data_IF_893264973427
#
_entry.id   IF_893264973427
#
_cell.length_a   1.000
_cell.length_b   1.000
_cell.length_c   1.000
_cell.angle_alpha   90.00
_cell.angle_beta   90.00
_cell.angle_gamma   90.00
#
_symmetry.space_group_name_H-M   'P 1'
#
loop_
_entity.id
_entity.type
_entity.pdbx_description
1 polymer ?
#
# COMPACT_ATOMS: atom_id res chain seq x y z
N UNK A 1 -49.76 26.95 19.65
CA UNK A 1 -49.88 28.12 19.08
C UNK A 1 -49.09 28.49 17.96
N UNK A 2 -49.10 28.93 16.95
CA UNK A 2 -48.14 29.58 16.01
C UNK A 2 -48.87 31.31 16.28
N UNK A 3 -47.29 32.10 16.26
CA UNK A 3 -47.97 33.21 15.63
C UNK A 3 -46.48 33.63 15.31
N UNK A 4 -46.79 34.46 14.40
CA UNK A 4 -46.05 34.82 12.95
C UNK A 4 -45.74 36.45 12.76
N UNK A 5 -44.57 36.62 12.70
CA UNK A 5 -44.57 38.51 11.88
C UNK A 5 -43.69 39.26 12.45
N UNK A 6 -42.33 39.43 12.35
CA UNK A 6 -42.02 40.65 12.27
C UNK A 6 -42.46 42.00 11.67
N UNK A 7 -41.78 43.45 11.31
CA UNK A 7 -40.53 44.08 11.75
C UNK A 7 -40.61 45.74 11.89
N UNK A 8 -39.36 46.08 12.52
CA UNK A 8 -39.44 47.55 11.98
C UNK A 8 -37.96 48.28 12.37
N UNK A 9 -37.18 48.44 11.55
CA UNK A 9 -36.46 49.98 11.81
C UNK A 9 -34.95 49.61 10.98
N UNK A 10 -34.84 50.60 10.02
CA UNK A 10 -33.73 51.28 9.35
C UNK A 10 -33.24 52.32 9.98
N UNK A 11 -31.67 52.19 10.80
CA UNK A 11 -31.38 53.55 10.67
C UNK A 11 -30.29 53.97 9.90
N UNK A 12 -30.34 55.44 9.38
CA UNK A 12 -29.11 55.66 8.08
C UNK A 12 -28.18 56.32 8.89
N UNK A 13 -27.12 56.13 8.50
CA UNK A 13 -25.94 57.40 8.77
C UNK A 13 -24.65 56.41 8.30
N UNK A 14 -24.04 57.41 7.16
CA UNK A 14 -23.65 58.21 6.44
C UNK A 14 -23.45 58.71 5.14
N UNK A 15 -24.08 59.39 4.25
CA UNK A 15 -24.05 60.38 3.25
C UNK A 15 -23.16 61.47 3.32
N UNK A 16 -22.57 61.54 1.70
CA UNK A 16 -21.45 62.79 1.25
C UNK A 16 -20.16 62.68 1.24
N UNK A 17 -19.52 62.71 0.63
CA UNK A 17 -19.46 63.89 -0.67
C UNK A 17 -18.75 63.41 -1.95
N UNK A 18 -19.09 64.13 -2.89
CA UNK A 18 -18.66 63.81 -4.36
C UNK A 18 -17.85 64.95 -4.68
N UNK A 19 -16.96 64.67 -5.69
CA UNK A 19 -16.10 65.11 -6.60
C UNK A 19 -15.43 64.19 -7.87
N UNK A 20 -16.18 65.24 -9.23
CA UNK A 20 -16.28 64.42 -10.45
C UNK A 20 -14.22 65.13 -10.94
N UNK A 21 -13.99 63.89 -11.17
CA UNK A 21 -12.85 64.20 -12.47
C UNK A 21 -12.87 63.38 -13.76
N UNK A 22 -13.39 63.43 -14.87
CA UNK A 22 -13.27 62.72 -16.21
C UNK A 22 -11.87 62.86 -15.95
N UNK A 23 -10.72 61.83 -16.47
CA UNK A 23 -10.11 61.88 -17.41
C UNK A 23 -9.44 60.37 -18.07
N UNK A 24 -10.09 60.34 -19.58
CA UNK A 24 -9.40 59.14 -19.91
C UNK A 24 -9.49 58.01 -19.96
N UNK A 25 -10.66 57.19 -20.49
CA UNK A 25 -10.48 55.47 -20.90
C UNK A 25 -8.93 55.13 -21.33
N UNK A 26 -8.95 54.14 -20.59
CA UNK A 26 -8.10 53.19 -21.35
C UNK A 26 -8.57 52.12 -20.48
N UNK A 27 -9.70 51.41 -20.76
CA UNK A 27 -10.11 50.16 -20.77
C UNK A 27 -8.54 48.84 -20.88
N UNK A 28 -7.60 48.60 -20.32
CA UNK A 28 -6.95 47.67 -20.32
C UNK A 28 -7.87 46.09 -20.02
N UNK A 29 -8.78 45.19 -20.79
CA UNK A 29 -9.40 44.25 -20.42
C UNK A 29 -7.94 43.53 -19.90
N UNK A 30 -9.05 42.82 -19.06
CA UNK A 30 -8.03 42.08 -17.86
C UNK A 30 -8.28 40.67 -18.63
N UNK A 31 -7.11 40.07 -19.78
CA UNK A 31 -6.84 39.02 -20.09
C UNK A 31 -5.94 38.27 -18.83
N UNK A 32 -6.62 38.22 -18.15
CA UNK A 32 -6.05 36.78 -16.95
C UNK A 32 -6.47 35.71 -18.08
N UNK A 33 -5.04 35.39 -18.53
CA UNK A 33 -4.91 34.28 -19.06
C UNK A 33 -5.28 32.82 -18.29
N UNK A 34 -6.20 32.42 -18.52
CA UNK A 34 -6.51 31.07 -17.73
C UNK A 34 -5.58 30.13 -17.80
N UNK A 35 -4.08 30.29 -17.23
CA UNK A 35 -3.29 29.65 -16.81
C UNK A 35 -3.72 27.91 -17.13
N UNK A 36 -4.39 26.98 -17.92
CA UNK A 36 -4.20 26.09 -18.17
C UNK A 36 -3.43 25.78 -18.98
N UNK A 37 -2.53 25.23 -18.17
CA UNK A 37 -1.86 24.19 -18.86
C UNK A 37 -2.74 23.02 -19.24
N UNK A 38 -2.54 22.21 -20.69
CA UNK A 38 -2.95 21.04 -20.71
C UNK A 38 -2.42 20.30 -19.47
N UNK A 39 -3.40 19.66 -19.03
CA UNK A 39 -3.34 18.51 -18.36
C UNK A 39 -2.40 17.64 -19.47
N UNK A 40 -1.30 17.93 -19.54
CA UNK A 40 -0.89 17.16 -20.74
C UNK A 40 -0.55 15.76 -20.84
N UNK A 41 -1.02 14.49 -21.43
CA UNK A 41 -1.97 13.34 -21.68
C UNK A 41 -0.66 12.62 -20.18
N UNK A 42 -0.97 11.99 -19.98
CA UNK A 42 -0.17 11.17 -18.40
C UNK A 42 0.15 9.96 -19.40
N UNK A 43 0.20 10.10 -20.71
CA UNK A 43 0.82 8.80 -21.38
C UNK A 43 1.84 9.05 -22.11
N UNK A 44 3.17 9.28 -21.30
CA UNK A 44 4.31 9.32 -21.80
C UNK A 44 5.43 8.56 -20.95
N UNK A 45 6.11 7.48 -21.19
CA UNK A 45 7.43 6.43 -20.51
C UNK A 45 7.11 6.66 -19.16
N UNK A 46 7.30 5.16 -18.71
CA UNK A 46 7.52 4.49 -17.55
C UNK A 46 9.24 4.83 -17.54
N UNK A 47 9.58 6.08 -16.83
CA UNK A 47 11.05 5.81 -16.27
C UNK A 47 11.21 5.07 -15.12
N UNK A 48 11.92 3.90 -14.94
CA UNK A 48 12.00 3.04 -13.81
C UNK A 48 13.06 3.12 -13.56
N UNK A 49 13.90 4.73 -13.86
CA UNK A 49 15.47 4.85 -13.55
C UNK A 49 15.24 5.75 -11.47
N UNK A 50 14.70 5.07 -10.96
CA UNK A 50 14.58 5.58 -9.14
C UNK A 50 15.42 4.79 -8.42
N UNK A 51 16.84 5.85 -8.17
CA UNK A 51 17.70 5.13 -7.02
C UNK A 51 16.82 4.29 -5.69
N UNK A 52 17.12 3.55 -5.11
CA UNK A 52 16.51 2.90 -4.47
C UNK A 52 14.93 1.68 -4.58
N UNK A 53 14.71 1.83 -5.75
CA UNK A 53 13.54 1.20 -6.90
C UNK A 53 13.73 -0.13 -6.52
N UNK A 54 14.54 -1.45 -5.63
CA UNK A 54 14.87 -2.59 -5.64
C UNK A 54 13.60 -2.88 -4.34
N UNK A 55 12.56 -4.20 -4.21
CA UNK A 55 12.25 -4.37 -2.93
C UNK A 55 13.52 -4.78 -2.13
N UNK A 56 13.56 -4.20 -0.79
CA UNK A 56 14.80 -4.56 0.09
C UNK A 56 14.16 -6.14 0.46
N UNK A 57 13.46 -6.79 0.37
CA UNK A 57 13.48 -8.16 0.61
C UNK A 57 14.26 -8.87 -0.54
N UNK A 58 14.51 -8.10 -1.59
CA UNK A 58 15.29 -8.73 -2.27
C UNK A 58 17.33 -8.72 -2.32
N UNK A 59 17.64 -7.66 -0.90
CA UNK A 59 18.56 -7.62 -0.51
C UNK A 59 19.01 -8.70 0.87
N UNK A 60 17.74 -9.40 1.10
CA UNK A 60 18.07 -10.50 1.96
C UNK A 60 18.01 -11.76 1.08
N UNK A 61 17.44 -12.30 0.28
CA UNK A 61 17.46 -13.39 -0.95
C UNK A 61 18.63 -14.15 -0.58
N UNK A 62 19.77 -14.17 -0.78
CA UNK A 62 21.36 -14.37 -0.37
C UNK A 62 21.29 -15.37 0.30
N UNK A 63 21.29 -14.76 1.17
CA UNK A 63 21.03 -14.66 3.33
C UNK A 63 20.54 -16.60 3.73
N UNK A 64 21.73 -17.00 3.82
CA UNK A 64 21.12 -18.60 4.11
C UNK A 64 20.65 -18.52 5.40
N UNK A 65 19.85 -19.58 6.01
CA UNK A 65 19.47 -20.08 7.00
C UNK A 65 20.61 -20.83 7.80
N UNK A 66 20.71 -20.25 9.19
CA UNK A 66 21.64 -20.92 10.13
C UNK A 66 21.98 -22.26 10.46
N UNK A 67 22.53 -22.92 10.77
CA UNK A 67 22.45 -24.51 11.07
C UNK A 67 21.40 -25.04 12.18
N UNK A 68 21.29 -24.35 12.66
CA UNK A 68 20.13 -24.55 13.99
C UNK A 68 18.59 -23.96 13.73
N UNK A 69 18.24 -24.05 12.38
CA UNK A 69 16.91 -23.47 11.96
C UNK A 69 17.31 -24.12 10.20
N UNK A 70 17.57 -24.61 9.79
CA UNK A 70 17.74 -25.37 8.54
C UNK A 70 16.43 -25.92 8.41
N UNK A 71 15.81 -27.07 9.57
CA UNK A 71 14.91 -27.36 9.71
C UNK A 71 13.36 -26.86 8.72
N UNK A 72 13.51 -25.64 10.05
CA UNK A 72 12.27 -24.97 9.96
C UNK A 72 12.30 -23.61 8.58
N UNK A 73 13.32 -23.61 7.94
CA UNK A 73 13.61 -22.83 6.40
C UNK A 73 12.65 -24.01 5.76
N UNK A 74 13.17 -24.84 5.87
CA UNK A 74 13.00 -25.80 4.55
C UNK A 74 11.60 -26.11 4.65
N UNK A 75 10.82 -26.59 5.64
CA UNK A 75 9.51 -26.76 6.16
C UNK A 75 8.57 -26.09 5.56
N UNK A 76 8.96 -24.02 6.01
CA UNK A 76 8.12 -23.30 5.76
C UNK A 76 8.68 -22.76 4.27
N UNK A 77 9.69 -23.19 3.65
CA UNK A 77 9.43 -23.14 2.09
C UNK A 77 8.82 -24.31 1.69
N UNK A 78 8.98 -25.06 1.73
CA UNK A 78 8.03 -26.01 1.23
C UNK A 78 6.62 -26.30 1.69
N UNK A 79 6.37 -25.89 2.53
CA UNK A 79 4.39 -25.37 2.88
C UNK A 79 4.11 -23.71 1.68
N UNK A 80 5.05 -23.04 1.28
CA UNK A 80 4.63 -21.94 0.55
C UNK A 80 4.74 -22.03 -0.72
N UNK A 81 5.65 -23.32 -1.21
CA UNK A 81 5.86 -23.77 -2.75
C UNK A 81 4.26 -24.71 -3.25
N UNK A 82 4.22 -25.47 -1.95
CA UNK A 82 2.78 -25.88 -2.34
C UNK A 82 1.24 -25.08 -2.57
N UNK A 83 1.44 -23.78 -1.36
CA UNK A 83 0.77 -23.34 -1.48
C UNK A 83 0.68 -22.47 -2.79
N UNK A 84 1.36 -21.90 -3.38
CA UNK A 84 1.81 -21.24 -4.41
C UNK A 84 1.48 -22.01 -5.93
N UNK A 85 2.09 -23.43 -5.89
CA UNK A 85 1.45 -24.63 -6.58
C UNK A 85 -0.39 -24.39 -6.96
N UNK A 86 -0.90 -24.98 -6.15
CA UNK A 86 -2.21 -24.75 -5.81
C UNK A 86 -3.06 -23.59 -6.30
N UNK A 87 -2.23 -22.27 -5.97
CA UNK A 87 -2.31 -21.23 -7.25
C UNK A 87 -2.23 -21.16 -8.23
N UNK A 88 -1.05 -21.45 -8.97
CA UNK A 88 -0.40 -21.43 -9.94
C UNK A 88 -1.40 -22.00 -11.12
N UNK A 89 -2.40 -22.52 -11.22
CA UNK A 89 -3.23 -23.61 -12.01
C UNK A 89 -3.51 -22.14 -13.68
N UNK A 90 -3.50 -20.91 -12.93
CA UNK A 90 -4.04 -19.78 -14.07
C UNK A 90 -2.55 -19.83 -15.00
N UNK A 91 -1.65 -19.80 -15.31
CA UNK A 91 -0.33 -20.07 -15.96
C UNK A 91 -0.74 -21.41 -17.13
N UNK A 92 -1.27 -22.28 -16.78
CA UNK A 92 -0.99 -23.70 -17.60
C UNK A 92 -3.19 -23.45 -18.26
N UNK A 93 -3.62 -22.51 -17.98
CA UNK A 93 -5.15 -22.27 -18.52
C UNK A 93 -6.50 -22.97 -17.57
N UNK A 94 -5.98 -23.33 -16.45
CA UNK A 94 -7.17 -24.52 -15.99
C UNK A 94 -7.49 -23.06 -14.76
N UNK A 95 -8.74 -23.56 -14.50
CA UNK A 95 -9.60 -22.76 -13.44
C UNK A 95 -8.82 -23.23 -12.21
N UNK A 96 -8.83 -22.05 -11.30
CA UNK A 96 -8.44 -22.57 -9.91
C UNK A 96 -9.86 -22.71 -9.09
N UNK A 97 -9.23 -24.22 -8.46
CA UNK A 97 -9.46 -24.59 -7.28
C UNK A 97 -9.76 -23.97 -5.92
N UNK A 98 -11.02 -22.71 -5.89
CA UNK A 98 -10.96 -21.96 -4.26
C UNK A 98 -10.89 -22.79 -3.36
N UNK A 99 -11.71 -24.09 -3.46
CA UNK A 99 -11.57 -25.05 -2.09
C UNK A 99 -10.29 -25.47 -1.51
N UNK A 100 -9.55 -26.37 -2.86
CA UNK A 100 -8.38 -26.41 -2.41
C UNK A 100 -7.50 -24.95 -2.02
N UNK A 101 -7.50 -24.33 -2.95
CA UNK A 101 -6.68 -23.20 -1.81
C UNK A 101 -7.25 -22.67 -0.30
N UNK A 102 -8.35 -22.68 -0.04
CA UNK A 102 -9.30 -22.26 0.95
C UNK A 102 -8.25 -23.35 1.99
N UNK A 103 -8.42 -24.52 2.13
CA UNK A 103 -8.08 -26.07 2.84
C UNK A 103 -6.32 -25.44 2.59
N UNK A 104 -5.81 -25.15 2.20
CA UNK A 104 -4.54 -25.20 1.81
C UNK A 104 -3.95 -23.81 2.86
N UNK A 105 -4.87 -23.04 2.53
CA UNK A 105 -4.47 -21.51 3.41
C UNK A 105 -5.02 -22.33 4.94
N UNK A 106 -6.15 -22.48 5.57
CA UNK A 106 -6.45 -23.02 6.55
C UNK A 106 -5.24 -23.97 7.11
N UNK A 107 -5.38 -25.10 6.27
CA UNK A 107 -4.21 -26.23 7.14
C UNK A 107 -3.06 -25.15 7.25
N UNK A 108 -2.04 -24.35 6.48
CA UNK A 108 -1.01 -23.76 6.28
C UNK A 108 -1.08 -22.89 7.34
N UNK A 109 -2.39 -21.93 8.15
CA UNK A 109 -2.19 -21.11 9.03
C UNK A 109 -2.04 -21.76 10.24
N UNK A 110 -2.74 -23.04 10.26
CA UNK A 110 -3.01 -24.44 11.81
C UNK A 110 -1.16 -24.55 12.20
N UNK A 111 -0.77 -25.14 11.25
CA UNK A 111 0.56 -25.97 11.15
C UNK A 111 1.30 -24.73 11.31
N UNK A 112 1.66 -23.70 10.88
CA UNK A 112 2.44 -22.49 11.02
C UNK A 112 2.27 -21.65 12.05
N UNK A 113 1.20 -21.52 13.06
CA UNK A 113 1.05 -20.71 14.17
C UNK A 113 1.49 -22.13 15.46
N UNK A 114 1.36 -23.27 15.18
CA UNK A 114 2.09 -24.44 15.76
C UNK A 114 3.66 -24.33 15.77
N UNK A 115 4.13 -24.06 14.77
CA UNK A 115 5.63 -23.67 14.66
C UNK A 115 6.20 -22.44 15.27
N UNK A 116 5.90 -21.89 15.22
CA UNK A 116 5.89 -20.51 15.75
C UNK A 116 5.69 -19.77 17.65
N UNK A 117 4.10 -21.43 17.95
CA UNK A 117 3.62 -20.91 19.35
C UNK A 117 4.70 -20.42 20.50
N UNK A 118 6.03 -20.91 20.56
CA UNK A 118 7.00 -20.99 21.14
C UNK A 118 8.41 -19.72 20.99
N UNK A 119 8.32 -19.96 19.61
CA UNK A 119 10.00 -18.92 19.08
C UNK A 119 9.22 -17.89 18.69
N UNK A 120 8.05 -16.74 18.81
CA UNK A 120 7.54 -16.45 17.67
C UNK A 120 8.13 -16.50 15.99
N UNK A 121 7.91 -15.43 15.52
CA UNK A 121 8.24 -15.56 13.99
C UNK A 121 10.08 -15.19 13.67
N UNK A 122 10.41 -16.33 12.95
CA UNK A 122 11.62 -16.31 12.80
C UNK A 122 12.49 -15.07 11.92
N UNK A 123 13.74 -14.60 11.73
CA UNK A 123 14.04 -13.34 11.63
C UNK A 123 15.13 -13.88 10.32
N UNK A 124 15.26 -12.89 9.40
CA UNK A 124 16.85 -13.44 7.98
C UNK A 124 17.72 -14.19 8.63
N UNK A 125 18.36 -13.68 9.71
CA UNK A 125 19.69 -14.39 10.17
C UNK A 125 19.21 -15.50 11.24
N UNK A 126 17.91 -16.01 11.55
CA UNK A 126 17.55 -17.35 11.86
C UNK A 126 17.47 -18.40 10.21
N UNK A 127 16.54 -18.19 9.82
CA UNK A 127 15.74 -18.90 8.70
C UNK A 127 16.29 -18.48 7.14
N UNK A 128 17.07 -17.55 6.70
CA UNK A 128 17.68 -17.06 5.76
C UNK A 128 16.20 -16.01 5.20
N UNK A 129 16.67 -15.40 3.80
CA UNK A 129 15.94 -14.84 3.06
C UNK A 129 14.47 -15.83 2.52
N UNK A 130 14.79 -16.40 1.55
CA UNK A 130 13.82 -17.52 1.03
C UNK A 130 13.21 -17.97 2.25
N UNK A 131 13.43 -18.34 3.54
CA UNK A 131 12.64 -19.13 4.74
C UNK A 131 11.51 -17.85 5.11
N UNK A 132 12.43 -16.73 5.15
CA UNK A 132 11.27 -15.14 5.38
C UNK A 132 10.30 -15.09 4.69
N UNK A 133 10.37 -15.08 3.09
CA UNK A 133 9.51 -14.78 2.28
C UNK A 133 8.56 -16.14 2.27
N UNK A 134 8.69 -17.41 2.56
CA UNK A 134 7.78 -18.29 2.69
C UNK A 134 7.02 -17.65 4.29
N UNK A 135 7.81 -17.47 5.09
CA UNK A 135 7.10 -16.94 6.48
C UNK A 135 5.94 -15.79 5.79
N UNK A 136 6.53 -14.83 5.29
CA UNK A 136 5.45 -14.24 4.96
C UNK A 136 4.45 -14.45 4.30
N UNK A 137 4.80 -14.86 3.36
CA UNK A 137 3.62 -15.70 2.63
C UNK A 137 2.75 -16.73 2.97
N UNK A 138 2.88 -17.52 4.03
CA UNK A 138 1.55 -18.15 4.77
C UNK A 138 1.13 -16.69 5.41
N UNK A 139 1.95 -16.15 6.10
CA UNK A 139 0.90 -15.23 7.16
C UNK A 139 0.17 -14.23 5.96
N UNK A 140 0.57 -13.61 4.99
CA UNK A 140 -0.52 -12.77 4.34
C UNK A 140 -1.75 -13.50 3.86
N UNK A 141 -1.70 -14.50 3.79
CA UNK A 141 -2.64 -15.44 2.90
C UNK A 141 -3.50 -16.26 3.97
N UNK A 142 -3.45 -16.03 5.23
CA UNK A 142 -3.78 -16.84 6.23
C UNK A 142 -5.10 -15.70 6.71
N UNK A 143 -6.36 -16.50 6.62
CA UNK A 143 -8.08 -16.07 6.62
C UNK A 143 -8.17 -15.46 8.58
N UNK A 144 -7.19 -15.74 9.30
CA UNK A 144 -6.66 -15.56 10.69
C UNK A 144 -6.48 -13.80 10.39
N UNK A 145 -7.54 -12.76 10.33
CA UNK A 145 -7.10 -11.78 10.54
C UNK A 145 -6.78 -11.36 12.03
N UNK A 146 -6.58 -11.86 13.14
CA UNK A 146 -6.14 -11.48 14.51
C UNK A 146 -4.75 -12.38 14.42
N UNK A 147 -4.47 -13.30 13.97
CA UNK A 147 -3.32 -13.91 13.77
C UNK A 147 -2.37 -13.22 12.82
N UNK A 148 -3.08 -12.32 11.67
CA UNK A 148 -2.09 -11.48 10.99
C UNK A 148 -1.66 -10.10 11.77
N UNK A 149 -2.57 -9.08 12.54
CA UNK A 149 -2.18 -8.34 13.46
C UNK A 149 -0.99 -8.93 14.56
N UNK A 150 -1.47 -9.75 14.63
CA UNK A 150 -0.45 -10.44 15.80
C UNK A 150 0.92 -10.27 15.22
N UNK A 151 0.66 -11.21 13.88
CA UNK A 151 2.41 -11.26 13.28
C UNK A 151 3.10 -10.28 12.62
N UNK A 152 2.16 -8.85 12.33
CA UNK A 152 2.46 -7.57 12.14
C UNK A 152 3.29 -6.78 13.09
N UNK A 153 2.85 -6.93 14.38
CA UNK A 153 3.57 -6.64 15.37
C UNK A 153 4.73 -7.46 16.01
N UNK A 154 5.38 -8.82 15.32
CA UNK A 154 6.47 -8.97 15.69
C UNK A 154 6.94 -8.55 14.64
N UNK A 155 6.54 -8.53 13.11
CA UNK A 155 7.63 -8.30 11.45
C UNK A 155 7.84 -7.02 12.09
N UNK A 156 7.32 -5.97 12.98
CA UNK A 156 7.70 -4.93 13.69
C UNK A 156 9.09 -4.92 14.58
N UNK A 157 8.65 -5.87 15.03
CA UNK A 157 10.01 -5.84 15.97
C UNK A 157 11.27 -6.26 15.55
N UNK A 158 11.08 -7.34 14.51
CA UNK A 158 12.34 -7.73 13.59
C UNK A 158 12.70 -6.73 12.75
N UNK A 159 11.68 -5.89 12.11
CA UNK A 159 12.76 -5.25 11.33
C UNK A 159 13.06 -4.08 12.07
N UNK A 160 12.88 -3.56 13.31
CA UNK A 160 13.41 -2.47 14.01
C UNK A 160 15.01 -3.13 14.31
N UNK A 161 15.17 -4.14 14.29
CA UNK A 161 16.69 -5.05 14.71
C UNK A 161 16.89 -5.15 13.01
N UNK A 162 16.68 -4.66 12.07
CA UNK A 162 17.43 -4.45 10.86
C UNK A 162 17.02 -6.34 10.18
N UNK A 163 16.86 -7.10 10.84
CA UNK A 163 16.34 -8.74 10.05
C UNK A 163 14.85 -8.96 9.93
N UNK A 164 14.44 -8.21 9.21
CA UNK A 164 13.68 -8.35 8.50
C UNK A 164 12.94 -7.45 7.29
N UNK A 165 12.17 -7.80 6.48
CA UNK A 165 11.75 -7.00 5.07
C UNK A 165 11.27 -6.22 5.05
N UNK A 166 11.47 -4.82 5.18
CA UNK A 166 10.29 -3.68 5.54
C UNK A 166 9.08 -3.93 4.27
N UNK A 167 9.44 -3.78 3.16
CA UNK A 167 8.18 -4.16 2.24
C UNK A 167 7.60 -5.40 2.59
N UNK A 168 7.60 -6.13 3.27
CA UNK A 168 6.52 -7.18 3.89
C UNK A 168 6.05 -6.40 4.93
N UNK A 169 6.47 -5.75 5.91
CA UNK A 169 5.83 -4.68 6.83
C UNK A 169 4.76 -4.10 6.53
N UNK A 170 5.35 -3.31 5.01
CA UNK A 170 4.14 -2.39 4.34
C UNK A 170 2.72 -2.71 3.71
N UNK A 171 2.96 -4.24 3.02
CA UNK A 171 2.11 -4.79 2.72
C UNK A 171 1.35 -5.64 3.47
N UNK A 172 1.57 -5.95 4.47
CA UNK A 172 0.54 -6.61 5.25
C UNK A 172 -0.11 -5.70 6.34
N UNK A 173 0.06 -4.26 6.48
CA UNK A 173 -0.19 -2.77 7.24
C UNK A 173 -1.50 -2.69 6.41
N UNK A 174 -0.79 -2.34 5.56
CA UNK A 174 -2.09 -1.93 4.02
C UNK A 174 -3.25 -2.68 4.19
N UNK A 175 -2.51 -4.11 3.79
CA UNK A 175 -4.01 -5.56 3.74
C UNK A 175 -4.50 -5.13 5.16
N UNK A 176 -4.39 -4.53 5.96
CA UNK A 176 -5.29 -4.82 7.18
C UNK A 176 -6.15 -3.17 7.32
N UNK A 177 -5.55 -2.14 6.92
CA UNK A 177 -6.17 -1.20 6.82
C UNK A 177 -6.97 -1.15 5.85
N UNK A 178 -6.94 -1.52 4.37
CA UNK A 178 -7.92 -2.12 3.93
C UNK A 178 -8.98 -2.85 3.73
N UNK A 179 -8.25 -4.14 4.85
CA UNK A 179 -9.46 -4.88 5.23
C UNK A 179 -10.34 -3.99 6.30
N UNK A 180 -10.27 -3.31 7.20
CA UNK A 180 -10.86 -1.99 7.77
C UNK A 180 -11.79 -0.94 6.81
N UNK A 181 -11.36 -0.76 5.78
CA UNK A 181 -11.80 -0.27 4.97
C UNK A 181 -11.08 1.56 5.32
N UNK A 182 -10.24 1.51 5.67
CA UNK A 182 -9.21 2.36 5.95
C UNK A 182 -8.39 2.67 5.14
N UNK A 183 -7.58 4.18 4.71
CA UNK A 183 -6.63 4.22 3.66
C UNK A 183 -5.19 3.79 4.21
N UNK A 184 -4.22 3.28 3.22
CA UNK A 184 -3.43 2.72 2.93
C UNK A 184 -2.19 3.83 3.09
N UNK A 185 -0.84 3.65 3.61
CA UNK A 185 0.23 4.18 4.31
C UNK A 185 0.76 4.11 2.98
N UNK A 186 1.05 2.90 2.40
CA UNK A 186 2.19 2.85 1.26
C UNK A 186 1.62 2.38 -0.18
N UNK A 187 0.36 2.71 -0.21
CA UNK A 187 -0.33 2.11 -0.99
C UNK A 187 -0.30 0.79 -2.15
N UNK A 188 -0.12 -0.43 -1.69
CA UNK A 188 0.68 -2.02 -2.15
C UNK A 188 -0.27 -3.04 -2.64
N UNK A 189 -2.10 -1.94 -2.18
CA UNK A 189 -3.26 -2.62 -2.83
C UNK A 189 -3.78 -1.65 -3.83
N UNK A 190 -4.15 -2.38 -4.82
CA UNK A 190 -4.86 -1.81 -6.13
C UNK A 190 -6.19 -2.54 -6.45
N UNK A 191 -6.73 -2.18 -7.25
CA UNK A 191 -8.28 -2.74 -7.85
C UNK A 191 -7.77 -3.65 -8.64
N UNK A 192 -8.71 -4.04 -9.14
CA UNK A 192 -8.64 -5.35 -10.40
C UNK A 192 -8.47 -4.29 -11.79
N UNK A 193 -9.09 -2.74 -12.11
CA UNK A 193 -8.79 -2.04 -12.83
C UNK A 193 -7.36 -1.19 -12.71
N UNK A 194 -6.66 -1.64 -11.78
CA UNK A 194 -5.25 -0.92 -11.89
C UNK A 194 -5.40 -0.01 -10.80
N UNK A 195 -6.50 1.02 -10.46
CA UNK A 195 -6.31 1.80 -9.42
C UNK A 195 -5.94 1.72 -7.82
N UNK A 196 -5.70 2.49 -7.30
CA UNK A 196 -5.44 2.62 -5.80
C UNK A 196 -6.78 2.73 -5.40
N UNK A 197 -6.53 1.94 -4.12
CA UNK A 197 -7.35 1.98 -3.11
C UNK A 197 -6.81 3.06 -2.66
N UNK A 198 -8.00 3.91 -1.63
CA UNK A 198 -7.44 4.94 -1.10
C UNK A 198 -6.27 5.22 -0.11
N UNK A 199 -5.08 6.21 -0.52
CA UNK A 199 -4.33 6.38 0.57
C UNK A 199 -3.97 7.32 1.20
N UNK A 200 -3.57 7.60 2.07
CA UNK A 200 -3.61 9.34 2.84
C UNK A 200 -1.76 9.63 2.31
N UNK A 201 -2.23 11.37 2.50
CA UNK A 201 -1.41 11.76 1.96
C UNK A 201 -0.43 11.39 0.65
N UNK A 202 -1.15 11.76 -0.72
CA UNK A 202 -0.53 10.93 -1.51
C UNK A 202 0.68 12.02 -1.91
N UNK A 203 0.71 12.81 -1.25
CA UNK A 203 2.29 13.82 -2.17
C UNK A 203 3.56 13.26 -1.30
N UNK A 204 3.14 12.74 0.10
CA UNK A 204 3.98 11.98 0.66
C UNK A 204 4.30 10.42 0.04
N UNK A 205 3.52 9.55 -0.19
CA UNK A 205 3.19 8.00 -0.70
C UNK A 205 4.71 7.78 -1.01
N UNK A 206 5.29 8.32 -1.92
CA UNK A 206 7.01 7.51 -2.59
C UNK A 206 7.85 7.95 -1.08
N UNK A 207 7.94 9.11 -0.39
CA UNK A 207 8.33 8.96 0.48
C UNK A 207 8.40 7.87 1.68
N UNK A 208 7.25 7.67 2.06
CA UNK A 208 7.02 6.30 2.66
C UNK A 208 7.06 5.41 2.03
N UNK A 209 7.12 5.02 0.67
CA UNK A 209 7.52 3.65 0.16
C UNK A 209 9.00 3.64 0.25
N UNK A 210 9.22 4.56 0.12
CA UNK A 210 11.26 4.68 -0.03
C UNK A 210 11.72 4.00 1.64
N UNK A 211 10.91 4.86 2.72
CA UNK A 211 11.09 4.40 4.14
C UNK A 211 10.93 3.10 4.27
N UNK A 212 10.17 1.78 3.55
CA UNK A 212 10.64 0.62 3.59
C UNK A 212 11.31 -0.29 2.64
N UNK A 213 11.39 0.45 2.16
CA UNK A 213 12.19 -0.26 0.68
C UNK A 213 11.68 -0.78 -0.39
N UNK A 214 10.35 -0.11 -0.66
CA UNK A 214 8.94 -0.14 -1.46
C UNK A 214 9.61 0.56 -2.63
N UNK A 215 9.69 0.56 -4.15
CA UNK A 215 9.49 0.96 -5.27
C UNK A 215 8.76 2.27 -5.18
N UNK A 216 8.82 3.32 -6.11
CA UNK A 216 7.89 4.54 -6.34
C UNK A 216 6.55 3.85 -6.68
N UNK A 217 5.53 4.38 -6.61
CA UNK A 217 4.33 3.53 -6.84
C UNK A 217 3.92 3.72 -8.48
N UNK A 218 3.84 4.86 -9.16
CA UNK A 218 4.54 4.64 -10.64
C UNK A 218 5.33 3.35 -11.61
N UNK A 219 6.35 2.87 -10.82
CA UNK A 219 6.83 1.96 -10.93
C UNK A 219 6.68 0.71 -10.67
N UNK A 220 5.99 0.65 -9.38
CA UNK A 220 4.84 -0.63 -9.08
C UNK A 220 3.67 -0.88 -9.74
N UNK A 221 3.35 -0.16 -10.13
CA UNK A 221 1.83 -0.59 -10.93
C UNK A 221 2.39 -0.07 -12.66
N UNK A 222 3.60 0.36 -13.02
CA UNK A 222 3.56 0.08 -14.48
C UNK A 222 3.29 -1.26 -15.41
N UNK A 223 4.05 -2.46 -14.86
CA UNK A 223 3.69 -3.45 -15.16
C UNK A 223 2.00 -4.25 -15.49
N UNK A 224 1.35 -3.26 -14.70
CA UNK A 224 -0.14 -3.60 -14.71
C UNK A 224 -1.03 -2.76 -15.17
N UNK A 225 -0.37 -1.94 -16.06
CA UNK A 225 -0.77 -0.88 -17.28
C UNK A 225 -0.11 -0.98 -18.72
N UNK A 226 0.13 -2.15 -18.78
CA UNK A 226 0.92 -2.87 -19.77
C UNK A 226 0.19 -4.05 -20.73
N UNK A 227 -0.73 -4.71 -19.83
CA UNK A 227 -1.99 -6.14 -19.92
C UNK A 227 -2.98 -5.07 -20.67
N UNK A 228 -2.95 -4.74 -22.08
CA UNK A 228 -4.39 -4.45 -22.62
C UNK A 228 -3.61 -5.32 -24.40
#
# INVERSE_FOLDING_TARGET
MTNDKMPVGLSAFQKKIIFLIFSSFSVIALAEQPVTKPIESVAESCDLSFPGAELNSRHFQDIKAADSFKKQAKILIAMSEHEQAVRNHFTKGQPIDWKEVEETDRKNTRDFKKMIEKEGLFSVSQIGGQGVAAEFSLIQRSRDFAFQRNALDMMRRLFARQDFPGDYLAILEDQLLAKDGKPQIYGTRVKPDGSLYPVIDKDQLDARRASRGLAPLRQAICPMSKAE
#
